data_IF_960900266557
#
_entry.id   IF_960900266557
#
_cell.length_a   1.000
_cell.length_b   1.000
_cell.length_c   1.000
_cell.angle_alpha   90.00
_cell.angle_beta   90.00
_cell.angle_gamma   90.00
#
_symmetry.space_group_name_H-M   'P 1'
#
loop_
_entity.id
_entity.type
_entity.pdbx_description
1 polymer ?
#
# COMPACT_ATOMS: atom_id res chain seq x y z
N UNK A 1 26.00 -30.47 4.51
CA UNK A 1 26.10 -29.23 3.89
C UNK A 1 24.43 -28.91 3.98
N UNK A 2 24.08 -27.09 4.58
CA UNK A 2 23.23 -26.69 4.75
C UNK A 2 23.02 -26.15 3.46
N UNK A 3 21.83 -26.36 3.11
CA UNK A 3 21.12 -26.46 1.77
C UNK A 3 20.97 -25.15 1.70
N UNK A 4 21.19 -23.86 1.41
CA UNK A 4 20.47 -22.39 0.83
C UNK A 4 18.90 -22.69 0.13
N UNK A 5 18.28 -21.86 0.86
CA UNK A 5 16.59 -22.23 0.32
C UNK A 5 16.50 -20.24 0.41
N UNK A 6 16.27 -20.31 -0.84
CA UNK A 6 15.74 -19.06 -1.78
C UNK A 6 14.60 -18.71 -0.63
N UNK A 7 14.52 -17.99 0.19
CA UNK A 7 13.14 -16.83 0.77
C UNK A 7 12.62 -15.80 -0.67
N UNK A 8 11.41 -16.31 -1.13
CA UNK A 8 11.04 -14.93 -2.38
C UNK A 8 9.98 -14.06 -1.01
N UNK A 9 10.27 -12.38 -0.86
CA UNK A 9 9.20 -12.30 0.00
C UNK A 9 8.01 -11.74 -0.80
N UNK A 10 6.92 -11.66 -0.38
CA UNK A 10 5.46 -11.69 -1.03
C UNK A 10 5.22 -10.56 -0.79
N UNK A 11 4.90 -9.24 -1.20
CA UNK A 11 4.57 -8.32 -1.55
C UNK A 11 3.12 -7.85 -2.14
N UNK A 12 2.66 -7.74 -1.02
CA UNK A 12 0.53 -7.16 -1.21
C UNK A 12 0.15 -6.27 -0.17
N UNK A 13 -0.72 -5.71 -0.25
CA UNK A 13 -1.39 -4.96 0.27
C UNK A 13 -1.38 -5.64 1.43
N UNK A 14 -2.33 -6.80 1.57
CA UNK A 14 -2.51 -7.75 2.58
C UNK A 14 -1.10 -8.32 3.69
N UNK A 15 0.13 -8.40 2.84
CA UNK A 15 1.04 -8.74 3.35
C UNK A 15 1.65 -7.75 4.06
N UNK A 16 1.31 -6.34 3.98
CA UNK A 16 1.53 -4.97 4.60
C UNK A 16 1.03 -5.04 5.84
N UNK A 17 -0.39 -4.86 6.00
CA UNK A 17 -0.86 -5.05 7.03
C UNK A 17 -0.72 -5.83 8.02
N UNK A 18 -0.50 -7.33 7.59
CA UNK A 18 0.76 -8.09 8.25
C UNK A 18 1.51 -8.04 8.78
N UNK A 19 2.59 -7.48 8.48
CA UNK A 19 3.87 -6.68 9.30
C UNK A 19 3.73 -5.87 10.24
N UNK A 20 2.51 -5.32 10.11
CA UNK A 20 2.14 -4.42 11.48
C UNK A 20 1.90 -5.14 12.68
N UNK A 21 1.87 -6.24 11.99
CA UNK A 21 1.45 -7.48 13.36
C UNK A 21 2.82 -8.39 13.39
N UNK A 22 3.73 -7.94 13.03
CA UNK A 22 5.22 -8.23 12.87
C UNK A 22 5.23 -10.35 11.83
N UNK A 23 3.97 -10.40 11.33
CA UNK A 23 3.86 -11.24 10.39
C UNK A 23 4.30 -11.16 8.89
N UNK A 24 5.31 -11.59 8.75
CA UNK A 24 6.00 -11.90 7.11
C UNK A 24 5.19 -13.06 6.45
N UNK A 25 5.10 -12.74 4.91
CA UNK A 25 4.75 -13.71 4.34
C UNK A 25 5.83 -14.02 3.01
N UNK A 26 6.28 -15.44 3.37
CA UNK A 26 7.52 -15.61 1.91
C UNK A 26 6.93 -16.85 1.12
N UNK A 27 7.34 -16.84 -0.06
CA UNK A 27 6.80 -17.97 -0.72
C UNK A 27 8.39 -18.89 -0.75
N UNK A 28 7.82 -20.30 -0.32
CA UNK A 28 9.22 -21.20 -0.36
C UNK A 28 8.48 -22.20 -1.10
N UNK A 29 10.17 -22.99 -1.85
CA UNK A 29 10.23 -24.29 -2.38
C UNK A 29 9.38 -25.05 -1.66
N UNK A 30 8.55 -26.23 -2.60
CA UNK A 30 7.94 -27.30 -2.07
C UNK A 30 8.49 -28.31 -1.01
N UNK A 31 9.85 -28.57 -0.95
CA UNK A 31 10.78 -29.17 -0.26
C UNK A 31 11.06 -28.83 1.14
N UNK A 32 10.69 -27.40 1.32
CA UNK A 32 11.25 -27.00 2.64
C UNK A 32 10.12 -27.32 3.30
N UNK A 33 10.74 -27.48 5.00
CA UNK A 33 10.19 -27.64 6.29
C UNK A 33 10.21 -26.14 6.91
N UNK A 34 8.90 -26.48 7.80
CA UNK A 34 9.14 -24.99 9.09
C UNK A 34 10.51 -24.71 9.58
N UNK A 35 11.13 -25.43 10.27
CA UNK A 35 12.20 -25.84 10.88
C UNK A 35 13.68 -24.82 9.99
N UNK A 36 13.40 -25.85 8.57
CA UNK A 36 14.24 -25.14 7.73
C UNK A 36 14.14 -23.27 7.47
N UNK A 37 12.47 -22.95 7.02
CA UNK A 37 12.33 -21.71 6.81
C UNK A 37 12.63 -20.64 8.04
N UNK A 38 12.70 -21.33 9.44
CA UNK A 38 12.59 -20.42 10.43
C UNK A 38 14.27 -20.42 10.28
N UNK A 39 15.21 -21.38 10.66
CA UNK A 39 16.88 -20.98 10.26
C UNK A 39 17.45 -20.59 9.18
N UNK A 40 16.90 -20.30 8.29
CA UNK A 40 17.08 -19.43 6.80
C UNK A 40 16.81 -18.25 7.22
N UNK A 41 15.85 -17.61 7.85
CA UNK A 41 15.26 -16.28 8.20
C UNK A 41 15.91 -15.97 9.21
N UNK A 42 16.41 -16.47 10.37
CA UNK A 42 17.12 -16.30 11.10
C UNK A 42 18.67 -15.94 10.54
N UNK A 43 19.30 -16.73 9.94
CA UNK A 43 20.77 -16.50 9.57
C UNK A 43 20.68 -15.96 8.15
N UNK A 44 19.54 -14.93 7.71
CA UNK A 44 19.79 -14.01 6.36
C UNK A 44 19.34 -12.60 7.06
N UNK A 45 18.48 -12.35 7.97
CA UNK A 45 17.87 -11.25 8.22
C UNK A 45 18.94 -10.94 10.06
N UNK A 46 19.37 -12.32 10.70
CA UNK A 46 19.95 -11.77 12.17
C UNK A 46 18.71 -11.63 13.09
N UNK A 47 17.30 -11.94 13.08
CA UNK A 47 16.07 -11.93 13.68
C UNK A 47 15.70 -12.97 14.05
N UNK A 48 15.22 -12.44 15.56
CA UNK A 48 14.25 -14.33 15.91
C UNK A 48 12.65 -14.70 15.67
N UNK A 49 13.12 -16.05 15.44
CA UNK A 49 11.71 -16.35 14.92
C UNK A 49 11.30 -16.74 15.82
N UNK A 50 9.44 -16.50 15.99
CA UNK A 50 8.40 -17.04 17.43
C UNK A 50 7.74 -17.98 16.54
N UNK A 51 7.46 -17.89 15.57
CA UNK A 51 6.41 -19.24 14.50
C UNK A 51 6.30 -19.23 13.45
N UNK A 52 6.10 -20.31 12.78
CA UNK A 52 5.77 -20.38 11.14
C UNK A 52 4.98 -21.27 11.11
N UNK A 53 4.11 -20.61 10.46
CA UNK A 53 2.69 -21.52 9.89
C UNK A 53 2.85 -21.60 7.81
N UNK A 54 2.56 -22.88 7.73
CA UNK A 54 2.87 -23.20 6.29
C UNK A 54 1.48 -23.61 5.65
N UNK A 55 0.88 -22.62 4.61
CA UNK A 55 -0.07 -22.93 4.08
C UNK A 55 0.19 -23.52 2.56
N UNK A 56 0.50 -24.49 2.10
CA UNK A 56 -0.30 -25.10 0.74
C UNK A 56 -1.00 -24.65 -0.19
N UNK A 57 -0.55 -23.94 -1.04
CA UNK A 57 -2.00 -24.03 -2.02
C UNK A 57 -1.85 -24.87 -3.68
N UNK A 58 -2.76 -25.46 -3.56
CA UNK A 58 -2.58 -26.54 -4.71
C UNK A 58 -2.82 -25.53 -6.30
N UNK A 59 -2.30 -26.40 -7.14
CA UNK A 59 -2.38 -25.44 -8.50
C UNK A 59 -3.55 -25.24 -9.08
N UNK A 60 -4.19 -24.27 -9.57
CA UNK A 60 -5.83 -24.66 -10.58
C UNK A 60 -5.50 -25.67 -11.54
N UNK A 61 -6.51 -26.50 -11.60
CA UNK A 61 -6.75 -27.42 -13.00
C UNK A 61 -6.97 -26.28 -14.39
N UNK A 62 -6.18 -26.57 -15.65
CA UNK A 62 -6.52 -25.74 -16.08
C UNK A 62 -6.52 -27.03 -17.38
N UNK A 63 -7.84 -26.88 -18.60
CA UNK A 63 -7.98 -27.50 -20.12
C UNK A 63 -6.90 -27.96 -21.25
N UNK A 64 -5.95 -28.52 -21.41
CA UNK A 64 -5.12 -28.22 -21.78
C UNK A 64 -5.30 -28.46 -23.54
N UNK A 65 -4.72 -27.69 -24.59
CA UNK A 65 -5.05 -28.06 -25.73
C UNK A 65 -4.11 -28.32 -26.21
N UNK A 66 -4.18 -29.09 -27.29
CA UNK A 66 -3.43 -30.22 -28.27
C UNK A 66 -2.88 -29.19 -29.36
N UNK A 67 -1.43 -29.26 -29.55
CA UNK A 67 -0.67 -28.25 -30.29
C UNK A 67 -1.64 -28.07 -31.92
N UNK A 68 -2.48 -29.32 -31.87
CA UNK A 68 -2.76 -29.35 -33.49
C UNK A 68 -4.19 -28.99 -33.58
N UNK A 69 -4.73 -28.02 -32.25
CA UNK A 69 -5.93 -27.19 -32.37
C UNK A 69 -7.25 -28.14 -32.37
N UNK A 70 -7.31 -29.32 -32.17
CA UNK A 70 -8.42 -30.41 -31.64
C UNK A 70 -8.25 -30.41 -30.43
N UNK A 71 -9.58 -30.31 -29.95
CA UNK A 71 -9.69 -29.99 -28.44
C UNK A 71 -10.09 -31.50 -27.85
N UNK A 72 -9.16 -32.52 -27.38
CA UNK A 72 -9.14 -33.45 -26.57
C UNK A 72 -9.51 -33.08 -25.59
N UNK A 73 -10.97 -34.14 -25.51
CA UNK A 73 -12.08 -34.16 -24.55
C UNK A 73 -11.57 -34.74 -23.28
N UNK A 74 -11.48 -33.93 -22.06
CA UNK A 74 -10.93 -34.19 -20.99
C UNK A 74 -9.30 -34.69 -20.81
N UNK A 75 -8.62 -33.92 -21.82
CA UNK A 75 -7.02 -33.36 -21.02
C UNK A 75 -7.07 -32.25 -19.83
N UNK A 76 -6.97 -32.79 -18.79
CA UNK A 76 -6.65 -31.65 -17.87
C UNK A 76 -5.06 -31.35 -17.32
N UNK A 77 -4.78 -30.25 -17.44
CA UNK A 77 -3.20 -29.90 -16.36
C UNK A 77 -3.60 -29.21 -15.14
N UNK A 78 -2.51 -29.37 -14.48
CA UNK A 78 -2.40 -28.97 -12.85
C UNK A 78 -1.47 -27.46 -13.20
N UNK A 79 -1.84 -26.29 -12.91
CA UNK A 79 -0.42 -25.22 -12.41
C UNK A 79 -0.01 -25.35 -11.47
N UNK A 80 1.40 -25.19 -11.34
CA UNK A 80 2.23 -25.21 -10.01
C UNK A 80 1.32 -24.65 -9.22
N UNK A 81 1.49 -25.68 -7.85
CA UNK A 81 1.27 -24.91 -6.56
C UNK A 81 1.97 -23.89 -5.81
N UNK A 82 1.62 -23.13 -5.36
CA UNK A 82 2.52 -22.28 -4.38
C UNK A 82 2.27 -22.55 -2.89
N UNK A 83 3.81 -22.62 -2.47
CA UNK A 83 3.45 -22.89 -0.76
C UNK A 83 4.21 -22.14 0.19
N UNK A 84 3.56 -21.26 1.11
CA UNK A 84 3.96 -19.58 1.34
C UNK A 84 3.96 -20.14 3.22
N UNK A 85 4.67 -19.61 3.63
CA UNK A 85 5.15 -19.46 4.77
C UNK A 85 4.81 -17.93 5.45
N UNK A 86 4.07 -18.27 6.50
CA UNK A 86 3.84 -17.12 7.94
C UNK A 86 4.87 -17.24 8.61
N UNK A 87 5.55 -16.21 8.83
CA UNK A 87 6.47 -16.50 9.57
C UNK A 87 6.02 -15.17 10.28
N UNK A 88 6.21 -15.52 11.81
CA UNK A 88 5.77 -14.41 13.20
C UNK A 88 7.08 -14.43 13.65
N UNK A 89 7.73 -13.21 13.95
CA UNK A 89 9.10 -12.27 14.70
C UNK A 89 9.03 -12.35 16.03
N UNK A 90 10.05 -12.29 16.81
CA UNK A 90 10.02 -12.24 18.30
C UNK A 90 9.70 -10.76 18.69
N UNK A 91 9.25 -10.21 19.74
CA UNK A 91 9.16 -8.88 19.70
C UNK A 91 10.33 -8.29 19.62
N UNK A 92 10.33 -6.69 18.51
CA UNK A 92 11.81 -6.21 18.68
C UNK A 92 12.18 -6.20 17.51
N UNK A 93 12.04 -7.34 16.39
CA UNK A 93 12.38 -7.53 15.34
C UNK A 93 11.35 -7.21 14.07
N UNK A 94 12.07 -6.62 12.95
CA UNK A 94 11.36 -5.80 11.85
C UNK A 94 12.08 -6.78 10.66
N UNK A 95 11.63 -6.95 9.44
CA UNK A 95 12.18 -7.58 8.41
C UNK A 95 11.95 -5.97 7.22
N UNK A 96 13.21 -5.69 6.43
CA UNK A 96 13.12 -4.98 5.91
C UNK A 96 12.18 -4.86 4.23
N UNK A 97 11.29 -5.85 4.54
CA UNK A 97 10.42 -5.77 3.00
C UNK A 97 10.00 -4.84 2.58
N UNK A 98 9.48 -4.07 3.36
CA UNK A 98 8.65 -2.88 3.60
C UNK A 98 9.24 -1.40 3.44
N UNK A 99 10.31 -1.50 3.77
CA UNK A 99 10.99 -0.19 4.29
C UNK A 99 10.91 0.60 3.02
N UNK A 100 11.30 0.53 1.79
CA UNK A 100 10.79 1.65 0.87
C UNK A 100 9.63 1.79 0.56
N UNK A 101 8.45 0.90 0.60
CA UNK A 101 6.90 1.72 1.30
C UNK A 101 7.17 2.36 2.11
N UNK A 102 7.44 1.82 3.46
CA UNK A 102 7.29 2.73 4.47
C UNK A 102 7.92 4.21 4.30
N UNK A 103 9.05 4.04 3.50
CA UNK A 103 9.77 5.43 3.51
C UNK A 103 9.47 6.89 2.67
N UNK A 104 8.49 5.98 1.57
CA UNK A 104 7.64 6.64 0.46
C UNK A 104 6.43 7.17 1.34
N UNK A 105 5.80 6.10 1.75
CA UNK A 105 4.61 6.60 2.88
C UNK A 105 4.94 8.16 3.72
N UNK A 106 6.24 8.11 4.80
CA UNK A 106 6.82 9.09 5.13
C UNK A 106 7.52 10.27 4.42
N UNK A 107 7.61 9.73 3.03
CA UNK A 107 7.68 11.24 2.57
C UNK A 107 6.20 11.96 1.81
N UNK A 108 5.37 11.28 1.31
CA UNK A 108 3.96 11.64 0.86
C UNK A 108 3.52 12.39 2.22
N UNK A 109 3.40 11.25 3.40
CA UNK A 109 3.04 12.60 4.66
C UNK A 109 3.78 14.16 5.10
N UNK A 110 5.00 13.93 4.95
CA UNK A 110 5.44 15.13 5.00
C UNK A 110 5.02 15.98 3.95
N UNK A 111 5.05 15.89 2.73
CA UNK A 111 4.55 16.80 1.83
C UNK A 111 3.43 17.26 1.86
N UNK A 112 2.53 16.58 2.38
CA UNK A 112 1.09 17.00 2.89
C UNK A 112 1.04 17.37 3.81
N UNK A 113 1.63 17.35 4.90
CA UNK A 113 2.11 18.42 5.64
C UNK A 113 2.42 19.86 5.59
N UNK A 114 3.15 19.81 4.71
CA UNK A 114 3.80 21.31 4.43
C UNK A 114 2.84 21.45 3.22
N UNK A 115 2.07 21.21 2.53
CA UNK A 115 1.12 21.43 1.86
C UNK A 115 -0.26 22.13 2.82
N UNK A 116 -0.62 21.41 3.54
CA UNK A 116 -1.49 21.82 4.69
C UNK A 116 -1.11 22.95 5.22
N UNK A 117 0.27 23.12 5.97
CA UNK A 117 0.73 24.59 6.27
C UNK A 117 0.93 25.33 5.77
N UNK A 118 0.92 25.43 4.25
CA UNK A 118 0.77 26.26 3.26
C UNK A 118 -0.27 27.08 3.19
N UNK A 119 -1.25 25.92 2.67
CA UNK A 119 -2.94 26.72 2.59
C UNK A 119 -3.36 26.83 3.89
N UNK A 120 -2.90 26.42 4.86
CA UNK A 120 -3.31 27.42 6.28
C UNK A 120 -2.83 28.88 6.32
N UNK A 121 -1.57 29.05 6.02
CA UNK A 121 -0.72 30.30 5.72
C UNK A 121 -1.70 31.22 4.85
N UNK A 122 -1.98 30.27 3.58
CA UNK A 122 -2.37 31.19 2.47
C UNK A 122 -4.14 32.06 3.14
N UNK A 123 -4.67 31.17 3.97
CA UNK A 123 -6.29 31.24 4.09
C UNK A 123 -6.27 32.27 5.37
N UNK A 124 -4.78 32.49 6.25
CA UNK A 124 -5.17 33.31 7.39
C UNK A 124 -4.24 34.80 6.43
N UNK A 125 -4.32 34.54 5.49
CA UNK A 125 -3.35 35.72 4.61
C UNK A 125 -4.54 36.51 4.04
N UNK A 126 -5.13 35.87 3.77
CA UNK A 126 -6.62 36.41 2.66
C UNK A 126 -7.51 36.62 3.68
N UNK A 127 -7.84 36.32 4.77
CA UNK A 127 -8.44 36.29 5.87
C UNK A 127 -8.17 38.18 6.51
N UNK A 128 -6.91 38.29 6.29
CA UNK A 128 -5.95 39.77 7.10
C UNK A 128 -6.31 40.55 5.79
N UNK A 129 -6.57 40.25 4.38
CA UNK A 129 -6.66 41.55 3.82
C UNK A 129 -7.89 41.71 3.55
N UNK A 130 -9.03 40.83 3.83
CA UNK A 130 -10.58 41.56 3.78
C UNK A 130 -10.89 42.25 4.92
N UNK A 131 -10.03 42.31 5.67
CA UNK A 131 -10.38 42.94 7.10
C UNK A 131 -9.48 44.23 6.67
N UNK A 132 -9.15 44.32 5.84
CA UNK A 132 -8.29 45.69 5.53
C UNK A 132 -9.04 47.13 4.49
N UNK A 133 -9.58 45.92 3.51
CA UNK A 133 -10.41 46.88 2.40
C UNK A 133 -11.56 47.84 2.74
N UNK A 134 -11.20 49.10 2.70
CA UNK A 134 -11.76 49.85 3.59
C UNK A 134 -13.53 50.20 3.06
N UNK A 135 -14.13 50.31 3.97
CA UNK A 135 -15.81 50.55 3.37
C UNK A 135 -15.55 52.17 3.06
N UNK A 136 -15.84 51.70 1.36
CA UNK A 136 -15.43 53.18 0.66
C UNK A 136 -16.89 53.46 0.94
N UNK A 137 -17.24 54.95 1.37
CA UNK A 137 -18.95 55.45 2.09
C UNK A 137 -19.64 55.11 0.95
N UNK A 138 -21.02 54.42 1.28
CA UNK A 138 -22.34 55.56 0.51
C UNK A 138 -22.40 56.25 1.06
N UNK A 139 -22.78 57.33 0.52
CA UNK A 139 -23.03 58.79 1.16
C UNK A 139 -23.28 59.24 -0.32
N UNK A 140 -24.51 60.15 -0.35
CA UNK A 140 -24.68 60.70 -1.18
C UNK A 140 -25.42 60.60 -2.95
N UNK A 141 -26.51 60.86 -3.03
CA UNK A 141 -26.90 61.52 -4.61
C UNK A 141 -28.70 61.32 -4.53
N UNK A 142 -29.29 61.68 -4.06
CA UNK A 142 -30.92 62.47 -3.70
C UNK A 142 -30.78 63.17 -4.64
N UNK A 143 -31.70 63.24 -5.72
CA UNK A 143 -32.48 64.43 -6.44
C UNK A 143 -32.80 63.75 -7.80
N UNK A 144 -33.68 62.95 -8.67
CA UNK A 144 -35.08 64.45 -8.71
C UNK A 144 -35.03 64.94 -10.09
N UNK A 145 -36.45 64.77 -10.93
CA UNK A 145 -36.86 65.02 -12.06
C UNK A 145 -37.45 64.14 -12.69
N UNK A 146 -39.10 63.42 -12.80
CA UNK A 146 -40.09 64.45 -13.00
C UNK A 146 -39.80 64.50 -14.70
N UNK A 147 -41.29 63.47 -14.85
CA UNK A 147 -42.12 63.98 -16.46
C UNK A 147 -41.50 63.24 -17.60
N UNK A 148 -42.34 62.83 -17.76
CA UNK A 148 -43.90 62.70 -18.32
C UNK A 148 -43.70 62.33 -19.69
N UNK A 149 -45.27 61.36 -20.15
CA UNK A 149 -45.93 61.88 -20.94
C UNK A 149 -45.95 60.63 -22.04
N UNK A 150 -46.86 60.14 -21.91
CA UNK A 150 -48.13 60.02 -23.63
C UNK A 150 -47.81 59.25 -24.53
N UNK A 151 -47.48 58.14 -25.04
CA UNK A 151 -48.63 57.75 -25.93
C UNK A 151 -49.16 56.18 -26.27
#
# INVERSE_FOLDING_TARGET
>A
MSKTVILRPRLSEKTYGLAESRVYVVDIPKDVNKHTVARAIESQFDVKVSKVNITNIPGKSKRTMSLTGKRYANTYGQRTGIKKAYVTLAEGNSLPFFAAVEEAEAKEEALQEKVDKAATKQAAKESKQETKKPRRGLLGGRRGGRRGGDK
#
